data_IF_854730298117
#
_entry.id   IF_854730298117
#
_cell.length_a   1.000
_cell.length_b   1.000
_cell.length_c   1.000
_cell.angle_alpha   90.00
_cell.angle_beta   90.00
_cell.angle_gamma   90.00
#
_symmetry.space_group_name_H-M   'P 1'
#
loop_
_entity.id
_entity.type
_entity.pdbx_description
1 polymer ?
#
# COMPACT_ATOMS: atom_id res chain seq x y z
N UNK A 1 45.81 34.97 -20.28
CA UNK A 1 45.95 33.94 -21.21
C UNK A 1 44.53 33.72 -20.39
N UNK A 2 43.28 33.23 -20.93
CA UNK A 2 42.33 33.03 -20.40
C UNK A 2 42.08 30.99 -20.14
N UNK A 3 41.92 30.30 -18.52
CA UNK A 3 42.33 29.34 -18.67
C UNK A 3 41.12 28.67 -19.61
N UNK A 4 40.89 27.88 -20.41
CA UNK A 4 39.85 27.54 -21.31
C UNK A 4 39.12 26.52 -20.34
N UNK A 5 38.41 26.71 -19.57
CA UNK A 5 37.42 25.70 -18.42
C UNK A 5 37.02 24.12 -19.31
N UNK A 6 37.72 22.67 -19.04
CA UNK A 6 37.46 22.06 -19.88
C UNK A 6 36.54 21.44 -18.98
N UNK A 7 35.13 21.77 -19.48
CA UNK A 7 33.83 20.88 -18.75
C UNK A 7 34.18 19.71 -18.91
N UNK A 8 34.80 18.43 -18.82
CA UNK A 8 34.51 17.29 -18.79
C UNK A 8 33.16 16.53 -19.53
N UNK A 9 33.70 15.97 -20.97
CA UNK A 9 32.47 15.70 -21.53
C UNK A 9 31.95 15.25 -20.61
N UNK A 10 30.29 14.89 -20.62
CA UNK A 10 29.49 13.85 -19.74
C UNK A 10 29.41 12.22 -20.33
N UNK A 11 29.95 11.89 -19.41
CA UNK A 11 29.89 10.40 -19.90
C UNK A 11 28.41 9.83 -19.62
N UNK A 12 27.73 9.58 -20.93
CA UNK A 12 26.73 8.95 -20.99
C UNK A 12 26.36 6.98 -20.06
N UNK A 13 27.50 6.92 -20.18
CA UNK A 13 27.33 5.56 -19.33
C UNK A 13 27.21 5.90 -18.08
N UNK A 14 27.77 6.66 -17.53
CA UNK A 14 27.62 7.24 -16.19
C UNK A 14 26.02 7.85 -15.64
N UNK A 15 26.21 8.41 -16.30
CA UNK A 15 24.32 9.12 -16.02
C UNK A 15 23.32 7.56 -15.91
N UNK A 16 23.47 7.14 -17.31
CA UNK A 16 22.49 5.48 -17.04
C UNK A 16 22.41 5.01 -16.14
N UNK A 17 23.58 4.75 -15.89
CA UNK A 17 24.17 3.60 -14.67
C UNK A 17 23.74 4.53 -13.27
N UNK A 18 23.82 5.88 -13.39
CA UNK A 18 23.38 6.90 -11.44
C UNK A 18 21.67 6.66 -11.49
N UNK A 19 20.81 6.91 -12.80
CA UNK A 19 19.67 6.39 -13.47
C UNK A 19 18.87 5.68 -13.06
N UNK A 20 19.66 4.29 -13.48
CA UNK A 20 19.26 2.49 -12.79
C UNK A 20 20.03 2.33 -11.55
N UNK A 21 20.62 3.10 -11.13
CA UNK A 21 20.28 3.03 -9.38
C UNK A 21 19.63 3.39 -8.32
N UNK A 22 19.50 5.06 -8.86
CA UNK A 22 18.18 5.52 -8.59
C UNK A 22 16.96 5.14 -8.47
N UNK A 23 17.01 4.20 -9.67
CA UNK A 23 15.62 3.91 -10.02
C UNK A 23 15.55 2.90 -9.38
N UNK A 24 16.31 1.86 -9.22
CA UNK A 24 16.58 0.53 -8.24
C UNK A 24 16.25 0.92 -6.71
N UNK A 25 17.41 2.09 -6.16
CA UNK A 25 16.86 2.38 -4.74
C UNK A 25 15.00 2.79 -4.51
N UNK A 26 15.16 3.96 -5.80
CA UNK A 26 13.33 4.03 -5.52
C UNK A 26 12.29 2.95 -4.98
N UNK A 27 12.66 2.02 -5.78
CA UNK A 27 11.66 0.67 -5.90
C UNK A 27 11.88 -0.59 -3.93
N UNK A 28 13.43 -0.36 -4.27
CA UNK A 28 13.47 -0.75 -2.57
C UNK A 28 12.93 -0.20 -1.63
N UNK A 29 13.04 1.68 -1.67
CA UNK A 29 12.24 2.32 -0.16
C UNK A 29 10.70 1.70 -0.34
N UNK A 30 10.30 2.34 -1.85
CA UNK A 30 9.18 1.71 -1.76
C UNK A 30 8.35 0.51 -1.25
N UNK A 31 9.04 -0.50 -1.65
CA UNK A 31 8.74 -1.78 -0.99
C UNK A 31 9.02 -2.24 0.54
N UNK A 32 10.02 -1.32 1.07
CA UNK A 32 10.10 -1.07 2.54
C UNK A 32 9.03 -0.55 3.15
N UNK A 33 8.58 0.49 2.64
CA UNK A 33 7.39 1.30 2.73
C UNK A 33 6.36 1.08 2.81
N UNK A 34 5.98 -0.03 2.06
CA UNK A 34 4.66 -1.01 2.15
C UNK A 34 4.74 -2.08 3.42
N UNK A 35 6.06 -2.64 3.66
CA UNK A 35 5.99 -3.49 4.97
C UNK A 35 6.02 -2.26 6.33
N UNK A 36 6.38 -1.23 6.29
CA UNK A 36 6.56 -0.78 7.17
C UNK A 36 4.85 0.15 7.53
N UNK A 37 4.25 0.37 6.35
CA UNK A 37 2.85 0.75 6.78
C UNK A 37 1.98 0.04 7.00
N UNK A 38 2.50 -1.05 6.54
CA UNK A 38 1.49 -3.03 7.38
C UNK A 38 1.30 -3.30 8.34
N UNK A 39 2.47 -3.14 8.85
CA UNK A 39 2.94 -3.17 10.21
C UNK A 39 2.08 -2.05 10.88
N UNK A 40 2.69 -0.58 11.00
CA UNK A 40 2.17 -0.15 11.52
C UNK A 40 1.00 -0.10 11.63
N UNK A 41 -0.11 -0.12 10.73
CA UNK A 41 -1.99 -0.54 10.63
C UNK A 41 -2.02 -1.50 11.67
N UNK A 42 -1.41 -2.72 11.55
CA UNK A 42 -1.49 -4.01 12.20
C UNK A 42 -1.15 -3.73 14.03
N UNK A 43 -0.37 -2.68 14.39
CA UNK A 43 -0.03 -2.43 15.67
C UNK A 43 -0.91 -2.15 15.85
N UNK A 44 -1.53 -0.71 15.48
CA UNK A 44 -2.45 0.02 15.88
C UNK A 44 -3.82 -1.06 16.26
N UNK A 45 -4.12 -1.52 14.96
CA UNK A 45 -5.47 -2.04 15.33
C UNK A 45 -5.13 -2.83 16.34
N UNK A 46 -4.03 -4.00 16.73
CA UNK A 46 -4.39 -4.58 18.23
C UNK A 46 -4.10 -3.91 19.37
N UNK A 47 -3.52 -2.95 19.11
CA UNK A 47 -3.38 -2.02 20.46
C UNK A 47 -4.97 -1.89 20.59
N UNK A 48 -5.77 -1.22 19.83
CA UNK A 48 -7.27 -0.96 19.84
C UNK A 48 -8.18 -2.32 20.16
N UNK A 49 -7.91 -3.63 19.85
CA UNK A 49 -8.44 -4.98 20.16
C UNK A 49 -8.41 -5.04 21.50
N UNK A 50 -7.17 -5.01 22.00
CA UNK A 50 -6.96 -5.20 23.26
C UNK A 50 -7.39 -4.25 24.74
N UNK A 51 -7.47 -3.02 24.14
CA UNK A 51 -8.27 -1.92 24.35
C UNK A 51 -9.98 -2.09 24.88
N UNK A 52 -10.43 -3.02 23.95
CA UNK A 52 -11.67 -3.85 24.43
C UNK A 52 -11.55 -4.41 25.18
N UNK A 53 -10.92 -5.41 25.20
CA UNK A 53 -10.68 -6.48 26.86
C UNK A 53 -11.02 -5.79 28.47
N UNK A 54 -10.78 -4.85 28.18
CA UNK A 54 -10.91 -4.02 29.49
C UNK A 54 -11.81 -2.81 29.31
N UNK A 55 -12.60 -2.59 28.57
CA UNK A 55 -13.86 -1.30 28.51
C UNK A 55 -15.08 -2.06 29.23
N UNK A 56 -15.35 -0.97 29.77
CA UNK A 56 -16.72 -1.03 30.80
C UNK A 56 -18.11 -0.64 29.18
N UNK A 57 -18.35 -1.46 29.12
CA UNK A 57 -19.64 -1.40 27.61
C UNK A 57 -20.76 -1.47 28.49
N UNK A 58 -21.39 -0.94 29.70
CA UNK A 58 -22.37 -0.60 30.46
C UNK A 58 -22.26 0.67 30.69
N UNK A 59 -20.96 1.73 30.59
CA UNK A 59 -20.87 2.61 30.48
C UNK A 59 -20.82 3.12 29.30
N UNK A 60 -21.83 4.65 28.91
CA UNK A 60 -22.53 4.97 27.65
C UNK A 60 -21.09 5.99 27.22
N UNK A 61 -20.32 6.28 28.13
CA UNK A 61 -19.53 6.88 27.41
C UNK A 61 -18.07 6.04 26.73
N UNK A 62 -17.58 5.21 27.49
CA UNK A 62 -16.97 3.58 26.61
C UNK A 62 -17.41 3.34 25.48
N UNK A 63 -18.65 3.30 25.55
CA UNK A 63 -18.97 2.84 24.09
C UNK A 63 -19.10 4.22 23.06
N UNK A 64 -19.07 5.25 23.34
CA UNK A 64 -19.00 6.23 22.78
C UNK A 64 -17.00 6.47 22.38
N UNK A 65 -16.20 6.56 23.35
CA UNK A 65 -15.04 6.07 23.00
C UNK A 65 -14.33 5.17 21.95
N UNK A 66 -14.92 4.14 22.32
CA UNK A 66 -15.04 2.83 21.59
C UNK A 66 -15.46 2.70 19.85
N UNK A 67 -16.39 3.75 20.19
CA UNK A 67 -16.92 3.45 18.72
C UNK A 67 -16.60 5.07 17.89
N UNK A 68 -15.73 5.88 18.39
CA UNK A 68 -14.28 7.09 18.11
C UNK A 68 -13.43 6.88 17.74
N UNK A 69 -13.24 5.58 18.32
CA UNK A 69 -11.60 4.84 18.40
C UNK A 69 -11.37 4.10 16.80
N UNK A 70 -12.51 3.11 16.32
CA UNK A 70 -12.79 2.58 15.33
C UNK A 70 -13.17 3.44 13.78
N UNK A 71 -14.07 4.55 14.51
CA UNK A 71 -14.12 5.64 13.48
C UNK A 71 -12.81 5.62 12.78
N UNK A 72 -11.89 6.09 13.49
CA UNK A 72 -11.06 6.80 12.83
C UNK A 72 -9.76 5.77 12.57
N UNK A 73 -9.67 4.64 13.16
CA UNK A 73 -8.79 3.22 12.53
C UNK A 73 -9.84 3.11 11.18
N UNK A 74 -10.88 2.98 11.38
CA UNK A 74 -11.70 2.89 9.51
C UNK A 74 -10.89 4.01 8.60
N UNK A 75 -10.99 4.88 8.90
CA UNK A 75 -10.46 6.12 8.14
C UNK A 75 -9.00 5.68 7.69
N UNK A 76 -8.34 5.65 9.22
CA UNK A 76 -6.60 5.40 8.94
C UNK A 76 -6.56 4.43 8.00
N UNK A 77 -7.29 3.53 8.34
CA UNK A 77 -7.18 2.49 7.49
C UNK A 77 -7.46 1.57 6.11
N UNK A 78 -7.64 3.02 5.69
CA UNK A 78 -8.78 2.74 4.39
C UNK A 78 -7.42 4.04 3.33
N UNK A 79 -7.12 4.94 4.26
CA UNK A 79 -5.66 5.80 3.58
C UNK A 79 -4.31 4.74 3.87
N UNK A 80 -4.18 4.03 4.79
CA UNK A 80 -3.10 2.82 4.40
C UNK A 80 -3.18 1.95 3.36
N UNK A 81 -4.40 1.65 2.93
CA UNK A 81 -5.02 0.98 1.73
C UNK A 81 -4.12 1.50 0.58
N UNK A 82 -4.64 3.17 0.65
CA UNK A 82 -4.17 3.83 -0.40
C UNK A 82 -2.92 4.11 -0.83
N UNK A 83 -1.98 4.25 0.38
CA UNK A 83 -0.47 4.25 0.39
C UNK A 83 0.16 2.42 -0.20
N UNK A 84 -0.77 1.75 0.20
CA UNK A 84 -0.09 0.76 0.48
C UNK A 84 -0.25 0.20 -1.89
N UNK A 85 -1.46 1.04 -2.06
CA UNK A 85 -1.74 0.55 -3.55
C UNK A 85 -0.62 1.85 -4.47
N UNK A 86 -0.76 3.22 -4.18
CA UNK A 86 0.20 4.08 -4.35
C UNK A 86 1.87 3.26 -4.78
N UNK A 87 2.44 2.98 -3.34
CA UNK A 87 3.47 2.66 -3.53
C UNK A 87 4.44 1.29 -4.03
N UNK A 88 3.00 0.61 -4.22
CA UNK A 88 2.61 -0.51 -5.63
C UNK A 88 3.09 0.05 -7.36
N UNK A 89 2.10 0.94 -7.23
CA UNK A 89 2.60 1.78 -8.51
C UNK A 89 3.30 1.87 -8.48
N UNK A 90 4.13 3.12 -7.92
CA UNK A 90 5.54 3.11 -7.50
C UNK A 90 6.31 2.31 -7.42
N UNK A 91 6.75 1.44 -7.28
CA UNK A 91 7.51 0.04 -7.21
C UNK A 91 7.65 -0.19 -8.70
N UNK A 92 6.13 -0.62 -9.19
CA UNK A 92 6.70 -0.77 -10.69
C UNK A 92 6.74 0.12 -11.68
N UNK A 93 6.62 1.53 -11.60
CA UNK A 93 7.23 2.72 -12.19
C UNK A 93 8.59 2.70 -11.88
N UNK A 94 9.35 2.31 -10.85
CA UNK A 94 10.66 2.60 -10.95
C UNK A 94 10.99 1.28 -11.50
N UNK A 95 10.67 -0.09 -11.50
CA UNK A 95 11.00 -1.29 -12.46
C UNK A 95 10.73 -1.00 -13.93
N UNK A 96 10.03 -0.25 -14.56
CA UNK A 96 10.06 0.41 -15.91
C UNK A 96 10.76 1.09 -16.52
N UNK A 97 11.25 2.10 -15.38
CA UNK A 97 12.60 2.95 -15.92
C UNK A 97 13.79 2.15 -15.78
N UNK A 98 13.99 1.21 -15.00
CA UNK A 98 14.94 0.50 -14.90
C UNK A 98 14.89 -0.46 -15.75
N UNK A 99 13.80 -1.08 -16.56
CA UNK A 99 14.00 -2.33 -18.06
C UNK A 99 14.25 -0.95 -19.01
N UNK A 100 13.36 0.32 -19.46
CA UNK A 100 14.40 1.20 -20.20
C UNK A 100 15.38 1.42 -20.58
N UNK A 101 16.14 1.36 -19.75
CA UNK A 101 17.41 2.10 -19.16
C UNK A 101 18.52 0.33 -20.06
N UNK A 102 17.52 -0.74 -19.71
CA UNK A 102 18.09 -1.75 -20.23
C UNK A 102 18.04 -2.48 -21.50
N UNK A 103 16.70 -1.93 -22.23
CA UNK A 103 16.45 -1.65 -23.31
C UNK A 103 17.05 -1.02 -24.28
N UNK A 104 18.35 0.51 -23.62
CA UNK A 104 18.43 0.90 -24.32
C UNK A 104 19.72 0.50 -24.88
N UNK A 105 20.42 -0.05 -24.15
CA UNK A 105 21.77 -0.97 -23.63
C UNK A 105 21.53 -2.05 -24.54
N UNK A 106 20.54 -3.06 -24.85
CA UNK A 106 20.20 -3.93 -25.59
C UNK A 106 20.07 -3.83 -27.20
N UNK A 107 19.65 -2.66 -27.54
CA UNK A 107 19.90 -2.29 -29.02
C UNK A 107 21.82 -2.25 -29.36
N UNK A 108 22.57 -1.66 -28.54
CA UNK A 108 23.83 -1.73 -28.66
C UNK A 108 24.53 -2.66 -28.67
N UNK A 109 23.93 -3.89 -27.47
CA UNK A 109 24.22 -4.79 -27.16
C UNK A 109 23.64 -6.34 -27.20
N UNK A 110 22.89 -6.65 -28.57
CA UNK A 110 22.15 -7.60 -28.45
C UNK A 110 22.40 -8.90 -27.70
N UNK A 111 23.76 -9.68 -27.39
CA UNK A 111 24.03 -10.42 -26.90
C UNK A 111 23.57 -10.60 -25.16
N UNK A 112 23.58 -9.09 -24.72
CA UNK A 112 22.98 -9.10 -23.54
C UNK A 112 21.49 -9.52 -23.27
N UNK A 113 20.79 -10.19 -24.14
CA UNK A 113 19.69 -10.38 -24.04
C UNK A 113 19.32 -11.10 -22.91
N UNK A 114 20.01 -12.38 -23.10
CA UNK A 114 19.98 -13.71 -22.43
C UNK A 114 20.11 -13.57 -20.71
N UNK A 115 21.12 -12.49 -20.36
CA UNK A 115 21.29 -11.76 -19.04
C UNK A 115 19.96 -11.14 -18.67
N UNK A 116 19.11 -10.70 -19.08
CA UNK A 116 17.95 -9.82 -18.50
C UNK A 116 16.92 -10.59 -18.50
N UNK A 117 16.45 -11.07 -17.41
CA UNK A 117 15.12 -11.56 -16.95
C UNK A 117 13.83 -10.84 -16.99
N UNK A 118 13.69 -9.60 -16.43
CA UNK A 118 12.84 -8.65 -16.85
C UNK A 118 13.39 -7.70 -18.03
N UNK A 119 12.33 -7.14 -18.62
CA UNK A 119 12.07 -6.41 -19.75
C UNK A 119 10.75 -5.82 -19.78
N UNK A 120 10.69 -4.59 -20.47
CA UNK A 120 9.42 -3.80 -20.36
C UNK A 120 8.37 -4.72 -20.72
N UNK A 121 8.07 -5.75 -21.34
CA UNK A 121 7.20 -6.37 -22.03
C UNK A 121 6.53 -7.90 -20.92
N UNK A 122 7.85 -7.80 -19.93
CA UNK A 122 7.83 -9.06 -18.86
C UNK A 122 7.95 -8.43 -17.55
N UNK A 123 7.46 -7.20 -17.43
CA UNK A 123 7.97 -6.90 -15.94
C UNK A 123 6.35 -7.95 -15.35
N UNK A 124 6.31 -8.52 -14.05
CA UNK A 124 4.88 -8.58 -13.85
C UNK A 124 3.98 -7.75 -13.49
N UNK A 125 2.58 -7.90 -13.70
CA UNK A 125 1.51 -6.93 -13.18
C UNK A 125 1.54 -6.35 -11.99
N UNK A 126 1.14 -5.20 -11.54
CA UNK A 126 1.24 -4.55 -10.39
C UNK A 126 0.00 -5.12 -9.44
N UNK A 127 -0.96 -5.77 -10.09
CA UNK A 127 -2.30 -6.13 -9.76
C UNK A 127 -2.27 -7.84 -9.83
N UNK A 128 -1.00 -8.14 -9.73
CA UNK A 128 -1.00 -10.11 -9.97
C UNK A 128 -1.56 -10.64 -8.83
N UNK A 129 -2.98 -11.47 -8.79
CA UNK A 129 -3.58 -11.62 -7.75
C UNK A 129 -2.61 -12.77 -6.80
N UNK A 130 -2.80 -12.72 -5.87
CA UNK A 130 -1.94 -14.09 -4.92
C UNK A 130 -0.50 -13.35 -4.53
N UNK A 131 0.19 -12.35 -4.77
CA UNK A 131 1.24 -11.82 -4.55
C UNK A 131 1.30 -11.97 -2.72
N UNK A 132 2.50 -11.47 -2.33
CA UNK A 132 2.31 -11.23 -0.96
C UNK A 132 2.18 -9.56 -0.92
N UNK A 133 1.96 -8.54 -2.11
CA UNK A 133 1.60 -7.37 -2.15
C UNK A 133 -0.28 -7.48 -2.08
N UNK A 134 -1.23 -8.19 -2.61
CA UNK A 134 -2.04 -8.81 -2.53
C UNK A 134 -2.77 -8.99 -1.41
N UNK A 135 -1.97 -9.96 -0.70
CA UNK A 135 -2.12 -10.76 0.69
C UNK A 135 -1.85 -9.57 1.63
N UNK A 136 -1.18 -8.82 1.65
CA UNK A 136 -1.31 -7.98 2.70
C UNK A 136 -2.20 -6.21 2.34
N UNK A 137 -2.71 -5.79 1.05
CA UNK A 137 -3.62 -5.64 0.88
C UNK A 137 -4.99 -6.02 1.31
N UNK A 138 -5.42 -7.41 1.57
CA UNK A 138 -6.53 -7.98 1.46
C UNK A 138 -6.67 -8.41 3.19
N UNK A 139 -5.64 -8.44 3.49
CA UNK A 139 -5.69 -8.70 5.40
C UNK A 139 -5.86 -7.20 5.74
N UNK A 140 -5.19 -6.24 5.03
CA UNK A 140 -5.49 -4.64 5.74
C UNK A 140 -7.02 -4.52 5.39
N UNK A 141 -7.79 -4.94 4.31
CA UNK A 141 -8.97 -4.61 3.74
C UNK A 141 -9.78 -5.05 4.70
N UNK A 142 -9.52 -6.17 5.15
CA UNK A 142 -10.57 -7.37 6.00
C UNK A 142 -10.11 -6.46 7.49
N UNK A 143 -9.32 -6.55 8.20
CA UNK A 143 -8.84 -5.27 9.12
C UNK A 143 -9.85 -4.30 9.42
N UNK A 144 -10.25 -3.73 8.27
CA UNK A 144 -10.38 -2.09 7.93
C UNK A 144 -12.08 -2.53 8.03
N UNK A 145 -12.65 -3.19 7.27
CA UNK A 145 -13.90 -3.74 7.16
C UNK A 145 -14.40 -3.77 8.62
N UNK A 146 -14.00 -4.77 9.53
CA UNK A 146 -14.28 -5.07 10.24
C UNK A 146 -14.40 -3.75 11.69
N UNK A 147 -13.55 -3.04 11.40
CA UNK A 147 -12.88 -1.54 12.08
C UNK A 147 -14.71 -0.84 11.49
N UNK A 148 -15.10 -0.82 10.68
CA UNK A 148 -16.54 -0.56 9.70
C UNK A 148 -17.29 -0.73 10.75
N UNK A 149 -17.33 -2.51 10.76
CA UNK A 149 -18.61 -2.96 11.25
C UNK A 149 -18.89 -2.12 13.13
N UNK A 150 -17.66 -2.74 13.43
CA UNK A 150 -17.79 -1.85 15.13
C UNK A 150 -17.92 -0.47 15.15
N UNK A 151 -17.40 0.16 14.27
CA UNK A 151 -18.06 1.13 14.63
C UNK A 151 -19.57 1.98 14.13
N UNK A 152 -20.35 1.19 13.28
CA UNK A 152 -21.55 0.73 12.76
C UNK A 152 -22.63 0.14 14.32
N UNK A 153 -21.93 -0.87 14.81
CA UNK A 153 -22.01 -1.53 16.07
C UNK A 153 -22.24 -0.65 17.25
N UNK A 154 -21.19 -0.12 17.70
CA UNK A 154 -21.14 0.58 18.71
C UNK A 154 -21.84 2.40 18.68
N UNK A 155 -21.79 2.82 17.76
CA UNK A 155 -22.47 3.79 17.41
C UNK A 155 -24.25 3.45 17.34
N UNK A 156 -24.61 2.42 16.52
CA UNK A 156 -25.92 2.08 16.45
C UNK A 156 -26.27 1.92 18.19
N UNK A 157 -25.33 1.26 18.92
CA UNK A 157 -25.67 1.14 20.09
C UNK A 157 -26.00 2.31 21.12
N UNK A 158 -24.96 3.42 20.86
CA UNK A 158 -25.15 4.75 21.65
C UNK A 158 -26.50 5.24 20.74
N UNK A 159 -26.53 4.96 20.08
CA UNK A 159 -28.01 5.80 19.44
C UNK A 159 -29.19 5.28 19.71
N UNK A 160 -29.83 3.55 19.70
CA UNK A 160 -31.00 3.28 19.60
C UNK A 160 -30.96 2.39 20.85
N UNK A 161 -30.13 2.32 21.94
CA UNK A 161 -30.03 1.25 22.99
C UNK A 161 -29.87 -0.50 22.73
N UNK A 162 -30.51 -0.32 21.24
CA UNK A 162 -29.79 -2.32 20.61
C UNK A 162 -28.83 -1.50 20.05
N UNK A 163 -27.85 -2.73 19.79
CA UNK A 163 -26.91 -2.56 18.31
C UNK A 163 -27.10 -3.73 17.17
N UNK A 164 -26.89 -2.75 16.22
CA UNK A 164 -27.47 -3.26 15.34
C UNK A 164 -26.65 -3.90 14.18
N UNK A 165 -26.61 -5.57 15.02
CA UNK A 165 -25.54 -6.28 14.06
C UNK A 165 -25.74 -6.34 12.51
N UNK A 166 -26.95 -6.67 11.94
CA UNK A 166 -27.46 -7.01 10.90
C UNK A 166 -26.54 -6.17 9.85
N UNK A 167 -26.67 -4.66 10.60
CA UNK A 167 -26.44 -3.13 9.76
C UNK A 167 -24.78 -3.17 10.04
N UNK A 168 -24.23 -3.60 10.75
CA UNK A 168 -23.02 -3.73 11.11
C UNK A 168 -22.40 -4.67 10.03
N UNK A 169 -22.47 -6.25 10.37
CA UNK A 169 -22.01 -7.01 8.87
C UNK A 169 -22.21 -6.46 8.12
N UNK A 170 -23.51 -6.15 7.37
CA UNK A 170 -23.39 -6.02 5.48
C UNK A 170 -22.99 -4.75 5.53
N UNK A 171 -22.45 -3.79 6.69
CA UNK A 171 -21.81 -2.49 6.52
C UNK A 171 -19.96 -2.82 6.16
N UNK A 172 -19.64 -3.65 6.96
CA UNK A 172 -18.64 -4.52 7.31
C UNK A 172 -18.14 -5.22 5.53
N UNK A 173 -19.07 -5.94 5.56
CA UNK A 173 -19.27 -6.95 4.04
C UNK A 173 -18.99 -5.91 2.92
N UNK A 174 -19.55 -5.16 2.60
CA UNK A 174 -19.43 -3.84 1.34
C UNK A 174 -18.58 -3.11 1.29
N UNK A 175 -18.23 -2.36 2.42
CA UNK A 175 -16.48 -1.91 2.95
C UNK A 175 -15.50 -2.84 2.30
N UNK A 176 -15.81 -3.83 2.32
CA UNK A 176 -14.45 -4.92 2.16
C UNK A 176 -14.55 -5.02 1.08
N UNK A 177 -15.68 -5.42 0.00
CA UNK A 177 -15.62 -5.59 -1.20
C UNK A 177 -15.53 -3.99 -2.25
N UNK A 178 -15.70 -3.45 -1.72
CA UNK A 178 -15.63 -1.75 -2.31
C UNK A 178 -14.37 -1.82 -2.61
N UNK A 179 -13.05 -1.94 -1.03
CA UNK A 179 -11.66 -1.98 -1.13
C UNK A 179 -11.26 -3.00 -2.15
N UNK A 180 -11.74 -4.46 -2.33
CA UNK A 180 -10.86 -5.04 -2.57
C UNK A 180 -11.40 -4.92 -4.93
N UNK A 181 -12.26 -3.96 -5.02
CA UNK A 181 -12.67 -3.65 -6.51
C UNK A 181 -11.87 -2.47 -6.43
N UNK A 182 -11.47 -1.74 -5.58
CA UNK A 182 -10.76 -0.51 -5.58
C UNK A 182 -9.50 -0.97 -6.03
N UNK A 183 -8.53 -1.83 -5.17
CA UNK A 183 -7.53 -2.26 -5.42
C UNK A 183 -7.43 -2.65 -6.67
N UNK A 184 -8.73 -3.71 -7.13
CA UNK A 184 -8.54 -4.00 -8.96
C UNK A 184 -8.33 -2.88 -9.64
N UNK A 185 -9.31 -2.31 -9.67
CA UNK A 185 -9.09 -0.92 -10.31
C UNK A 185 -7.92 -0.16 -10.94
N UNK A 186 -7.00 -0.01 -9.42
CA UNK A 186 -6.02 0.79 -9.35
C UNK A 186 -5.11 0.36 -9.82
N UNK A 187 -4.64 -1.01 -10.11
CA UNK A 187 -3.90 -2.25 -10.15
C UNK A 187 -3.87 -2.84 -11.40
N UNK A 188 -4.78 -2.22 -11.88
CA UNK A 188 -5.03 -2.74 -13.50
C UNK A 188 -4.53 -2.41 -14.38
#
# INVERSE_FOLDING_TARGET
MPESTHRPALDIGEILSREFEYAAQTAFQANEDRVRVFNYYIATAGTLLATLAVADFANRSHRIAVAIAFTLLSVWGFLSLLELIKLRVAWRDSVRAMCQIKEYYLRANPDLEEAFRWRTATIPAAGKKWSIAFLKGLTLSLFNATSVGCAVFFWGWVANGEAPLVLSLVGAAVFFLFQIVLWDRVLR
#
